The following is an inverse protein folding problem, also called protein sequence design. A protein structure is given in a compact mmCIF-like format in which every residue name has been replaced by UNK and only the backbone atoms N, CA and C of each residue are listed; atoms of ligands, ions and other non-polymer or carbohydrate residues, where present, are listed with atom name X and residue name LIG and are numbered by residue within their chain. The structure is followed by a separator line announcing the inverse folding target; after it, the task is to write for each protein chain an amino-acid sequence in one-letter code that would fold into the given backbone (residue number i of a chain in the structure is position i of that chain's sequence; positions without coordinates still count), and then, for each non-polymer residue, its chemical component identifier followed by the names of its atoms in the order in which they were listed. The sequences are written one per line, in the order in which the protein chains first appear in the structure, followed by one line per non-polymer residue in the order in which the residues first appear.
data_IF_387278204479
#
_entry.id   IF_387278204479
#
_cell.length_a   1.000
_cell.length_b   1.000
_cell.length_c   1.000
_cell.angle_alpha   90.00
_cell.angle_beta   90.00
_cell.angle_gamma   90.00
#
_symmetry.space_group_name_H-M   'P 1'
#
loop_
_entity.id
_entity.type
_entity.pdbx_description
1 polymer ?
#
# COMPACT_ATOMS: atom_id res chain seq x y z
N UNK A 1 14.81 -0.56 -9.23
CA UNK A 1 15.58 0.56 -9.04
C UNK A 1 14.40 1.33 -8.68
N UNK A 2 14.58 2.41 -8.26
CA UNK A 2 13.22 3.52 -7.79
C UNK A 2 13.50 4.88 -8.74
N UNK A 3 12.52 5.41 -9.19
CA UNK A 3 12.99 6.57 -10.21
C UNK A 3 13.49 7.70 -9.31
N UNK A 4 14.08 8.45 -9.60
CA UNK A 4 14.12 9.94 -9.37
C UNK A 4 13.71 11.11 -9.57
N UNK A 5 13.01 12.32 -8.86
CA UNK A 5 12.77 12.91 -9.30
C UNK A 5 12.69 13.28 -10.46
N UNK A 6 13.72 13.49 -11.13
CA UNK A 6 14.70 14.09 -12.44
C UNK A 6 14.02 13.14 -13.74
N UNK A 7 14.14 12.09 -13.30
CA UNK A 7 13.76 10.79 -14.11
C UNK A 7 12.15 10.91 -14.72
N UNK A 8 11.50 11.65 -13.98
CA UNK A 8 9.53 11.82 -14.19
C UNK A 8 9.16 12.49 -15.18
N UNK A 9 8.90 12.41 -16.21
CA UNK A 9 8.30 12.75 -17.68
C UNK A 9 7.52 14.48 -17.08
N UNK A 10 7.49 14.06 -15.96
CA UNK A 10 6.80 15.64 -15.84
C UNK A 10 7.18 16.65 -15.06
N UNK A 11 8.62 16.38 -14.47
CA UNK A 11 9.61 16.87 -13.80
C UNK A 11 9.93 18.78 -13.44
N UNK A 12 9.99 18.83 -14.90
CA UNK A 12 10.23 19.93 -15.75
C UNK A 12 8.59 21.28 -15.44
N UNK A 13 7.50 20.83 -15.45
CA UNK A 13 6.21 21.70 -15.32
C UNK A 13 5.92 21.21 -14.07
N UNK A 14 6.42 20.76 -12.82
CA UNK A 14 6.31 21.24 -11.14
C UNK A 14 6.29 22.26 -10.86
N UNK A 15 4.79 22.76 -10.24
CA UNK A 15 4.69 24.25 -9.69
C UNK A 15 4.51 23.27 -7.93
N UNK A 16 4.94 24.65 -7.61
CA UNK A 16 3.95 24.72 -6.18
C UNK A 16 2.38 24.75 -5.85
N UNK A 17 1.99 24.22 -5.22
CA UNK A 17 0.29 24.61 -5.10
C UNK A 17 -0.26 25.87 -5.07
N UNK A 18 -1.46 26.14 -5.76
CA UNK A 18 -1.66 27.72 -5.60
C UNK A 18 -2.71 27.61 -4.12
N UNK A 19 -1.98 27.93 -2.88
CA UNK A 19 -2.64 27.89 -1.97
C UNK A 19 -2.77 26.76 -1.31
N UNK A 20 -3.76 26.43 -0.46
CA UNK A 20 -3.71 25.48 0.64
C UNK A 20 -4.10 23.87 -0.25
N UNK A 21 -4.13 22.43 0.11
CA UNK A 21 -4.63 21.81 -0.42
C UNK A 21 -6.12 21.57 0.05
N UNK A 22 -7.37 21.30 -0.66
CA UNK A 22 -8.48 21.63 -0.30
C UNK A 22 -9.04 20.48 -0.62
N UNK A 23 -10.66 20.07 -0.41
CA UNK A 23 -11.52 19.18 -1.00
C UNK A 23 -11.94 19.66 -2.29
N UNK A 24 -12.05 18.67 -3.26
CA UNK A 24 -12.44 18.61 -4.30
C UNK A 24 -11.50 19.65 -5.26
N UNK A 25 -10.40 19.90 -4.82
CA UNK A 25 -9.40 20.72 -5.46
C UNK A 25 -9.05 19.32 -6.81
N UNK A 26 -8.16 20.14 -7.83
CA UNK A 26 -7.84 19.67 -8.88
C UNK A 26 -6.60 19.90 -8.80
N UNK A 27 -5.47 19.37 -9.01
CA UNK A 27 -4.01 19.52 -8.75
C UNK A 27 -3.48 18.92 -9.88
N UNK A 28 -2.73 19.57 -11.14
CA UNK A 28 -2.33 19.05 -11.84
C UNK A 28 -0.46 19.53 -11.88
N UNK A 29 0.63 18.73 -12.35
CA UNK A 29 1.82 18.95 -12.27
C UNK A 29 2.33 19.79 -10.48
N UNK A 30 1.66 19.41 -9.47
CA UNK A 30 2.24 20.13 -8.39
C UNK A 30 3.52 19.41 -7.90
N UNK A 31 4.14 20.03 -6.64
CA UNK A 31 5.23 19.64 -5.86
C UNK A 31 4.60 20.18 -4.44
N UNK A 32 4.75 19.51 -3.57
CA UNK A 32 4.68 18.90 -1.91
C UNK A 32 5.79 18.89 -1.37
N UNK A 33 6.95 19.83 -1.09
CA UNK A 33 7.71 19.53 -0.70
C UNK A 33 8.09 19.70 0.95
N UNK A 34 7.87 18.74 1.77
CA UNK A 34 8.15 18.68 3.06
C UNK A 34 7.06 19.18 4.07
N UNK A 35 6.61 19.78 5.10
CA UNK A 35 5.77 20.00 6.08
C UNK A 35 4.62 18.98 6.64
N UNK A 36 4.03 19.72 7.39
CA UNK A 36 3.18 18.98 8.20
C UNK A 36 1.65 19.18 7.97
N UNK A 37 1.33 18.30 7.20
CA UNK A 37 -0.84 18.40 6.92
C UNK A 37 -1.36 17.82 7.84
N UNK A 38 -1.45 18.87 9.17
CA UNK A 38 -2.62 18.03 10.39
C UNK A 38 -4.34 17.82 10.35
N UNK A 39 -4.50 16.93 10.05
CA UNK A 39 -6.03 17.14 10.01
C UNK A 39 -6.80 17.90 8.92
N UNK A 40 -6.29 17.61 7.77
CA UNK A 40 -5.98 17.67 6.53
C UNK A 40 -7.55 17.64 5.85
N UNK A 41 -8.54 18.05 4.97
CA UNK A 41 -9.86 17.31 4.76
C UNK A 41 -9.89 17.99 3.30
N UNK A 42 -9.19 16.86 1.94
CA UNK A 42 -9.07 16.71 0.46
C UNK A 42 -9.84 16.06 0.13
N UNK A 43 -10.91 15.40 0.82
CA UNK A 43 -11.45 14.74 0.22
C UNK A 43 -12.11 14.89 -1.08
N UNK A 44 -12.44 14.06 -2.32
CA UNK A 44 -12.98 14.08 -3.96
C UNK A 44 -11.68 14.93 -4.42
N UNK A 45 -10.41 14.93 -3.96
CA UNK A 45 -9.31 15.93 -4.74
C UNK A 45 -9.04 14.91 -5.68
N UNK A 46 -8.30 15.67 -6.64
CA UNK A 46 -7.47 14.64 -7.98
C UNK A 46 -6.02 15.63 -7.68
N UNK A 47 -5.24 14.63 -8.19
CA UNK A 47 -3.68 14.90 -8.17
C UNK A 47 -3.35 14.13 -9.39
N UNK A 48 -3.28 14.35 -10.22
CA UNK A 48 -2.27 13.79 -11.61
C UNK A 48 -0.96 14.66 -11.76
N UNK A 49 0.14 13.96 -12.21
CA UNK A 49 1.74 14.01 -12.40
C UNK A 49 2.09 14.63 -11.16
N UNK A 50 1.72 14.23 -10.46
CA UNK A 50 2.02 15.30 -8.97
C UNK A 50 3.05 14.94 -8.14
N UNK A 51 4.00 15.18 -7.01
CA UNK A 51 4.93 15.00 -6.61
C UNK A 51 4.98 15.29 -4.90
N UNK A 52 5.16 14.43 -3.94
CA UNK A 52 5.21 14.87 -2.77
C UNK A 52 6.67 14.27 -1.98
N UNK A 53 7.24 15.07 -1.34
CA UNK A 53 8.39 14.49 -0.85
C UNK A 53 8.30 14.95 0.49
N UNK A 54 9.11 14.44 1.45
CA UNK A 54 9.49 14.35 2.88
C UNK A 54 7.83 15.51 3.57
N UNK A 55 7.25 14.57 3.30
CA UNK A 55 5.80 15.56 3.62
C UNK A 55 5.20 14.50 4.84
N UNK A 56 4.49 14.98 5.27
CA UNK A 56 4.12 14.46 6.34
C UNK A 56 2.35 14.32 7.11
N UNK A 57 1.48 13.73 6.52
CA UNK A 57 -0.03 13.52 7.04
C UNK A 57 -0.44 13.12 8.15
N UNK A 58 -0.72 13.64 9.27
CA UNK A 58 -1.19 12.70 10.35
C UNK A 58 -2.93 13.15 10.62
N UNK A 59 -3.34 12.26 10.50
CA UNK A 59 -4.81 12.50 10.46
C UNK A 59 -5.05 12.68 9.42
N UNK A 60 -6.89 12.77 9.26
CA UNK A 60 -7.12 13.72 8.29
C UNK A 60 -8.15 13.10 6.79
N UNK A 61 -8.77 13.59 6.44
CA UNK A 61 -9.08 12.50 4.91
C UNK A 61 -8.66 13.08 3.40
N UNK A 62 -8.54 11.96 2.87
CA UNK A 62 -8.33 12.08 1.28
C UNK A 62 -9.02 11.20 0.92
N UNK A 63 -10.51 10.81 0.85
CA UNK A 63 -11.45 9.95 0.78
C UNK A 63 -11.71 10.20 -0.25
N UNK A 64 -12.21 9.11 -1.25
CA UNK A 64 -13.25 9.58 -2.52
C UNK A 64 -11.90 10.29 -3.62
N UNK A 65 -10.67 10.53 -3.16
CA UNK A 65 -9.68 11.39 -3.97
C UNK A 65 -8.95 10.18 -5.03
N UNK A 66 -8.60 10.89 -6.21
CA UNK A 66 -8.17 10.30 -6.84
C UNK A 66 -6.40 10.70 -7.41
N UNK A 67 -5.73 9.45 -7.17
CA UNK A 67 -3.85 10.22 -7.60
C UNK A 67 -3.85 9.31 -9.29
N UNK A 68 -3.32 9.91 -9.85
CA UNK A 68 -2.60 9.06 -11.04
C UNK A 68 -1.10 9.96 -11.62
N UNK A 69 -0.62 8.99 -11.81
CA UNK A 69 0.76 9.43 -12.15
C UNK A 69 1.51 10.37 -11.57
N UNK A 70 1.22 9.99 -9.64
CA UNK A 70 2.34 10.36 -8.66
C UNK A 70 3.36 9.87 -7.87
N UNK A 71 4.39 10.56 -7.71
CA UNK A 71 5.67 10.20 -7.61
C UNK A 71 5.80 10.96 -5.81
N UNK A 72 5.54 9.62 -4.46
CA UNK A 72 6.28 10.13 -3.15
C UNK A 72 7.37 9.62 -2.79
N UNK A 73 7.98 10.60 -2.16
CA UNK A 73 9.17 10.02 -1.59
C UNK A 73 9.58 10.68 0.37
N UNK A 74 9.63 9.58 0.89
CA UNK A 74 9.90 9.81 2.40
C UNK A 74 8.53 11.05 2.51
N UNK A 75 7.41 10.31 2.26
CA UNK A 75 6.12 10.58 3.22
C UNK A 75 6.02 10.00 4.06
N UNK A 76 5.35 10.34 5.27
CA UNK A 76 4.84 9.71 5.90
C UNK A 76 2.88 10.05 6.57
N UNK A 77 2.38 8.81 6.35
CA UNK A 77 1.11 8.83 7.31
C UNK A 77 0.64 8.36 8.44
N UNK A 78 -0.19 9.15 9.15
CA UNK A 78 -0.35 8.61 10.88
C UNK A 78 -1.94 8.86 11.22
N UNK A 79 -2.31 7.58 11.07
CA UNK A 79 -4.08 7.62 11.38
C UNK A 79 -4.98 8.59 10.04
N UNK A 80 -4.48 8.24 8.75
CA UNK A 80 -4.93 9.40 7.61
C UNK A 80 -5.80 8.20 7.16
N UNK A 81 -6.96 8.67 6.88
CA UNK A 81 -8.24 8.26 6.00
C UNK A 81 -7.45 8.01 4.38
N UNK A 82 -7.27 7.17 3.41
CA UNK A 82 -7.61 7.19 2.49
C UNK A 82 -8.19 5.94 1.68
N UNK A 83 -9.56 5.90 2.59
CA UNK A 83 -10.67 5.01 2.25
C UNK A 83 -11.02 5.37 0.61
N UNK A 84 -11.60 4.77 -0.03
CA UNK A 84 -12.43 4.60 -1.19
C UNK A 84 -11.50 5.39 -2.31
N UNK A 85 -10.23 5.77 -2.58
CA UNK A 85 -9.48 6.40 -3.03
C UNK A 85 -9.23 5.52 -4.16
N UNK A 86 -8.90 6.27 -5.56
CA UNK A 86 -7.97 5.56 -6.55
C UNK A 86 -6.69 5.85 -7.10
N UNK A 87 -6.05 4.96 -7.42
CA UNK A 87 -4.51 5.36 -7.46
C UNK A 87 -4.37 4.45 -8.81
N UNK A 88 -3.50 5.29 -9.68
CA UNK A 88 -3.16 4.99 -11.25
C UNK A 88 -1.93 5.22 -11.16
N UNK A 89 -0.65 4.30 -11.70
CA UNK A 89 0.33 4.35 -12.46
C UNK A 89 1.33 5.21 -10.73
N UNK A 90 0.80 5.03 -9.48
CA UNK A 90 1.49 5.61 -8.47
C UNK A 90 2.72 5.00 -8.07
N UNK A 91 3.64 5.69 -7.52
CA UNK A 91 5.34 5.19 -6.73
C UNK A 91 5.46 5.67 -5.63
N UNK A 92 5.46 5.12 -4.73
CA UNK A 92 6.00 5.18 -3.39
C UNK A 92 7.19 4.78 -2.50
N UNK A 93 7.84 5.68 -2.03
CA UNK A 93 9.28 5.19 -2.45
C UNK A 93 9.59 5.64 -0.97
N UNK A 94 10.26 4.83 -0.13
CA UNK A 94 10.57 5.31 0.87
C UNK A 94 9.97 5.65 2.59
N UNK A 95 8.16 5.19 2.17
CA UNK A 95 7.36 5.92 2.71
C UNK A 95 6.98 5.28 3.92
N UNK A 96 5.61 5.85 5.22
CA UNK A 96 5.74 5.17 6.69
C UNK A 96 4.59 5.28 6.56
N UNK A 97 3.60 4.35 6.73
CA UNK A 97 2.11 4.25 6.95
C UNK A 97 1.95 4.13 8.19
N UNK A 98 1.12 4.22 9.40
CA UNK A 98 0.81 3.71 10.37
C UNK A 98 -0.08 4.01 10.73
N UNK A 99 -1.21 2.91 10.93
CA UNK A 99 -2.59 3.32 11.22
C UNK A 99 -3.87 3.85 10.05
N UNK A 100 -3.17 3.95 8.68
CA UNK A 100 -3.52 4.43 7.67
C UNK A 100 -4.77 3.43 6.95
N UNK A 101 -6.19 4.20 6.47
CA UNK A 101 -7.29 3.53 6.29
C UNK A 101 -7.31 3.61 4.48
N UNK A 102 -6.84 2.41 3.93
CA UNK A 102 -7.20 2.49 2.67
C UNK A 102 -8.08 1.13 2.26
N UNK A 103 -9.71 1.37 3.37
CA UNK A 103 -11.22 0.12 3.02
C UNK A 103 -11.26 0.85 1.46
N UNK A 104 -11.73 0.26 0.88
CA UNK A 104 -12.01 -0.04 -0.41
C UNK A 104 -11.71 0.79 -1.62
N UNK A 105 -10.62 0.96 -1.55
CA UNK A 105 -9.64 1.73 -2.21
C UNK A 105 -9.10 1.08 -3.31
N UNK A 106 -8.72 1.65 -4.07
CA UNK A 106 -8.72 1.02 -5.85
C UNK A 106 -6.85 1.46 -6.25
N UNK A 107 -6.23 0.47 -5.71
CA UNK A 107 -4.69 0.76 -6.29
C UNK A 107 -3.94 -0.39 -7.60
N UNK A 108 -4.17 0.68 -8.79
CA UNK A 108 -3.86 -0.08 -10.12
C UNK A 108 -2.47 0.08 -10.46
N UNK A 109 -1.40 -0.65 -10.61
CA UNK A 109 -0.23 -0.12 -11.25
C UNK A 109 0.63 0.45 -9.70
N UNK A 110 0.04 0.64 -8.88
CA UNK A 110 1.35 1.05 -7.82
C UNK A 110 2.56 0.51 -7.49
N UNK A 111 3.70 0.99 -7.19
CA UNK A 111 4.36 0.92 -6.90
C UNK A 111 4.81 1.14 -5.22
N UNK A 112 5.16 0.03 -4.48
CA UNK A 112 5.72 0.79 -3.40
C UNK A 112 7.33 -0.08 -2.99
N UNK A 113 8.25 0.76 -2.78
CA UNK A 113 9.79 0.89 -2.59
C UNK A 113 9.96 1.04 -1.60
N UNK A 114 11.17 0.44 -0.83
CA UNK A 114 11.70 0.65 0.93
C UNK A 114 10.30 0.82 1.80
N UNK A 115 9.08 0.81 1.82
CA UNK A 115 8.01 1.33 2.57
C UNK A 115 7.98 0.48 3.89
N UNK A 116 7.46 1.12 5.09
CA UNK A 116 6.80 0.32 6.13
C UNK A 116 5.35 0.75 6.41
N UNK A 117 4.62 -0.05 6.57
CA UNK A 117 3.12 -0.28 6.54
C UNK A 117 3.01 -0.90 8.38
N UNK A 118 2.42 -0.55 9.18
CA UNK A 118 1.97 -0.87 10.51
C UNK A 118 0.53 -0.13 10.44
N UNK A 119 0.03 -1.89 10.63
CA UNK A 119 -1.60 -1.46 11.70
C UNK A 119 -2.51 -0.84 10.66
N UNK A 120 -2.19 -0.87 8.92
CA UNK A 120 -2.87 -0.37 8.00
C UNK A 120 -4.19 -1.33 7.23
N UNK A 121 -5.26 -0.71 6.85
CA UNK A 121 -6.36 -1.43 6.51
C UNK A 121 -6.75 -0.98 5.19
N UNK A 122 -6.55 -2.46 4.62
CA UNK A 122 -6.56 -2.97 3.20
C UNK A 122 -8.40 -3.97 2.76
N UNK A 123 -8.92 -3.35 4.33
CA UNK A 123 -10.18 -4.20 4.13
C UNK A 123 -10.79 -4.02 2.83
N UNK A 124 -11.47 -4.91 1.67
CA UNK A 124 -12.24 -4.82 0.86
C UNK A 124 -11.82 -3.89 -0.45
N UNK A 125 -10.30 -3.88 0.01
CA UNK A 125 -9.35 -3.03 -1.34
C UNK A 125 -9.40 -4.09 -2.44
N UNK A 126 -9.27 -3.12 -3.71
CA UNK A 126 -8.94 -3.94 -4.84
C UNK A 126 -7.05 -3.40 -5.65
N UNK A 127 -6.67 -4.63 -5.50
CA UNK A 127 -5.40 -3.79 -5.76
C UNK A 127 -4.61 -5.25 -6.63
N UNK A 128 -4.51 -4.25 -8.28
CA UNK A 128 -4.40 -5.09 -9.58
C UNK A 128 -2.66 -4.32 -9.88
N UNK A 129 -1.82 -5.54 -10.22
CA UNK A 129 -0.57 -5.42 -10.50
C UNK A 129 0.29 -3.93 -9.51
N UNK A 130 0.35 -4.46 -8.40
CA UNK A 130 0.46 -3.75 -7.25
C UNK A 130 2.14 -4.29 -6.61
N UNK A 131 2.88 -3.98 -6.68
CA UNK A 131 4.30 -4.37 -5.92
C UNK A 131 5.02 -3.79 -4.97
N UNK A 132 5.25 -4.45 -3.73
CA UNK A 132 5.76 -4.18 -2.62
C UNK A 132 6.98 -4.54 -2.81
N UNK A 133 8.26 -4.01 -2.83
CA UNK A 133 9.71 -4.42 -3.01
C UNK A 133 10.36 -3.65 -1.62
N UNK A 134 11.15 -4.54 -0.96
CA UNK A 134 11.65 -4.03 0.47
C UNK A 134 11.34 -3.59 0.64
N UNK A 135 9.97 -3.99 1.13
CA UNK A 135 8.85 -3.22 2.70
C UNK A 135 8.85 -4.12 3.51
N UNK A 136 7.92 -3.86 4.54
CA UNK A 136 7.68 -4.27 5.60
C UNK A 136 6.30 -4.07 5.89
N UNK A 137 5.05 -5.12 5.88
CA UNK A 137 4.10 -4.81 6.06
C UNK A 137 3.79 -6.11 7.34
N UNK A 138 3.35 -4.78 8.59
CA UNK A 138 3.22 -5.66 9.79
C UNK A 138 1.80 -5.16 10.00
N UNK A 139 0.69 -5.75 10.90
CA UNK A 139 -0.21 -6.12 11.44
C UNK A 139 -1.30 -5.71 10.45
N UNK A 140 -0.90 -5.47 9.06
CA UNK A 140 -2.12 -5.33 7.48
C UNK A 140 -3.15 -6.09 7.84
N UNK A 141 -4.48 -5.65 7.61
CA UNK A 141 -5.74 -6.23 7.41
C UNK A 141 -5.96 -5.66 5.39
N UNK A 142 -6.03 -7.19 4.87
CA UNK A 142 -6.60 -7.05 3.52
C UNK A 142 -8.23 -8.28 3.70
N UNK A 143 -8.60 -8.20 4.65
CA UNK A 143 -9.84 -9.05 4.70
C UNK A 143 -10.71 -8.49 3.66
N UNK A 144 -11.55 -9.46 2.97
CA UNK A 144 -12.49 -9.52 1.80
C UNK A 144 -11.83 -8.51 0.84
N UNK A 145 -10.67 -8.00 1.00
CA UNK A 145 -9.90 -7.79 -0.46
C UNK A 145 -9.77 -8.37 -1.87
N UNK A 146 -9.60 -8.06 -2.88
CA UNK A 146 -9.39 -8.20 -4.29
C UNK A 146 -7.90 -8.09 -5.13
N UNK A 147 -6.93 -9.14 -4.81
CA UNK A 147 -5.71 -9.25 -5.11
C UNK A 147 -5.17 -9.79 -6.56
N UNK A 148 -4.79 -9.10 -7.32
CA UNK A 148 -4.35 -9.91 -8.93
C UNK A 148 -2.83 -8.92 -9.39
N UNK A 149 -2.16 -9.91 -9.45
CA UNK A 149 -0.93 -9.43 -9.78
C UNK A 149 -0.04 -8.61 -8.98
N UNK A 150 -0.08 -9.48 -7.71
CA UNK A 150 0.72 -8.74 -6.52
C UNK A 150 2.01 -9.67 -6.37
N UNK A 151 3.17 -8.75 -6.59
CA UNK A 151 4.14 -9.05 -5.79
C UNK A 151 5.18 -8.95 -4.87
N UNK A 152 5.60 -9.54 -4.03
CA UNK A 152 6.84 -8.86 -3.14
C UNK A 152 7.92 -9.38 -2.56
N UNK A 153 8.81 -8.89 -3.57
CA UNK A 153 10.15 -8.98 -3.60
C UNK A 153 10.98 -8.60 -2.57
N UNK A 154 11.81 -9.16 -1.88
CA UNK A 154 12.65 -8.69 -0.04
C UNK A 154 11.69 -8.11 0.51
N UNK A 155 10.22 -8.54 0.47
CA UNK A 155 9.37 -7.51 1.40
C UNK A 155 9.53 -8.62 2.59
N UNK A 156 9.17 -8.17 3.82
CA UNK A 156 8.62 -9.01 5.49
C UNK A 156 7.02 -8.86 5.26
N UNK A 157 6.40 -9.58 5.06
CA UNK A 157 5.12 -9.89 5.73
C UNK A 157 4.87 -10.58 6.88
N UNK A 158 4.47 -9.69 7.89
CA UNK A 158 4.73 -10.01 9.01
C UNK A 158 2.90 -9.56 9.91
N UNK A 159 2.18 -10.76 10.36
CA UNK A 159 0.75 -11.04 10.93
C UNK A 159 0.14 -10.26 9.70
N UNK A 160 0.02 -10.50 8.95
CA UNK A 160 -1.00 -10.71 7.64
C UNK A 160 -2.56 -10.80 7.96
N UNK A 161 -3.54 -10.29 8.23
CA UNK A 161 -4.85 -11.09 7.77
C UNK A 161 -5.08 -11.36 6.38
N UNK A 162 -5.57 -12.33 6.17
CA UNK A 162 -6.22 -12.52 4.56
C UNK A 162 -7.43 -13.00 4.34
N UNK A 163 -8.09 -12.96 5.55
CA UNK A 163 -9.86 -13.54 5.55
C UNK A 163 -10.37 -12.97 4.29
N UNK A 164 -10.61 -14.18 3.65
CA UNK A 164 -11.71 -14.16 2.80
C UNK A 164 -11.09 -13.27 1.31
N UNK A 165 -9.62 -13.12 1.27
CA UNK A 165 -9.13 -12.60 0.27
C UNK A 165 -9.54 -13.38 -1.10
N UNK A 166 -9.72 -12.85 -1.98
CA UNK A 166 -9.80 -12.81 -3.42
C UNK A 166 -8.10 -12.73 -3.94
N UNK A 167 -7.43 -14.16 -4.31
CA UNK A 167 -6.33 -13.91 -4.93
C UNK A 167 -6.33 -14.68 -6.75
N UNK A 168 -5.33 -13.64 -7.40
CA UNK A 168 -5.48 -14.28 -8.61
C UNK A 168 -4.07 -13.76 -8.90
N UNK A 169 -2.73 -14.90 -9.63
CA UNK A 169 -1.62 -14.00 -10.00
C UNK A 169 -0.93 -13.50 -8.76
N UNK A 170 -0.87 -13.60 -7.45
CA UNK A 170 -0.49 -13.39 -5.92
C UNK A 170 0.93 -14.17 -6.29
N UNK A 171 2.72 -13.65 -6.30
CA UNK A 171 3.28 -13.64 -6.27
C UNK A 171 4.09 -13.83 -4.91
N UNK A 172 4.07 -14.63 -3.92
CA UNK A 172 4.62 -14.42 -2.68
C UNK A 172 6.40 -15.24 -2.44
N UNK A 173 6.59 -15.29 -3.76
CA UNK A 173 8.03 -15.95 -3.90
C UNK A 173 9.06 -15.38 -2.90
N UNK A 174 9.20 -14.19 -3.17
CA UNK A 174 10.13 -12.92 -2.75
C UNK A 174 9.70 -12.16 -1.81
N UNK A 175 8.93 -12.72 -0.73
CA UNK A 175 8.59 -12.67 0.37
C UNK A 175 10.31 -13.26 1.04
N UNK A 176 10.91 -12.55 2.32
CA UNK A 176 11.66 -12.89 3.20
C UNK A 176 11.02 -13.67 4.56
N UNK A 177 10.22 -13.22 4.81
CA UNK A 177 8.89 -13.14 5.71
C UNK A 177 7.42 -13.53 5.35
N UNK A 178 7.08 -14.99 6.19
CA UNK A 178 5.63 -14.65 5.47
C UNK A 178 5.23 -15.13 6.58
N UNK A 179 4.25 -14.63 7.40
CA UNK A 179 3.27 -14.78 8.81
C UNK A 179 1.77 -14.57 8.38
N UNK A 180 0.83 -15.04 8.74
CA UNK A 180 -0.66 -14.98 8.65
C UNK A 180 -0.99 -15.43 9.69
N UNK A 181 -1.70 -14.38 10.00
CA UNK A 181 -2.69 -14.66 11.22
C UNK A 181 -3.93 -15.10 10.78
N UNK A 182 -4.87 -15.24 10.17
CA UNK A 182 -6.28 -15.37 9.72
C UNK A 182 -6.20 -15.32 8.08
N UNK A 183 -6.98 -16.74 7.09
CA UNK A 183 -7.55 -16.97 6.13
C UNK A 183 -6.05 -17.54 5.57
N UNK A 184 -5.46 -18.40 5.59
CA UNK A 184 -4.73 -19.49 5.27
C UNK A 184 -5.44 -20.19 4.24
N UNK A 185 -6.53 -20.22 3.79
CA UNK A 185 -7.48 -20.81 2.71
C UNK A 185 -7.06 -19.67 1.90
N UNK A 186 -7.37 -18.63 1.72
CA UNK A 186 -7.10 -17.00 0.95
C UNK A 186 -5.75 -17.45 0.09
N UNK A 187 -5.09 -18.47 0.46
CA UNK A 187 -3.40 -18.30 -0.44
C UNK A 187 -3.74 -19.01 -1.63
N UNK A 188 -5.28 -19.93 -1.56
CA UNK A 188 -5.32 -20.69 -2.62
C UNK A 188 -5.07 -19.95 -4.19
N UNK A 189 -4.03 -20.39 -5.01
CA UNK A 189 -3.93 -20.32 -5.76
C UNK A 189 -2.49 -18.71 -5.81
N UNK A 190 -1.95 -19.06 -4.50
CA UNK A 190 -1.05 -18.07 -4.82
C UNK A 190 0.38 -19.49 -5.20
N UNK A 191 1.72 -18.15 -5.26
CA UNK A 191 2.86 -19.33 -5.53
C UNK A 191 3.43 -18.96 -4.53
N UNK A 192 4.03 -19.66 -4.08
CA UNK A 192 5.47 -19.60 -2.44
C UNK A 192 6.54 -20.56 -2.71
N UNK A 193 7.26 -20.69 -2.33
CA UNK A 193 8.72 -21.31 -2.20
C UNK A 193 8.43 -22.74 -1.30
N UNK A 194 9.05 -24.24 -1.35
CA UNK A 194 8.98 -24.80 -0.46
C UNK A 194 9.72 -24.58 1.01
N UNK A 195 10.43 -23.56 1.04
CA UNK A 195 10.63 -23.24 2.75
C UNK A 195 9.60 -22.28 3.02
N UNK A 196 8.74 -21.51 2.70
CA UNK A 196 7.56 -20.81 2.85
C UNK A 196 6.55 -21.62 3.58
N UNK A 197 6.40 -22.78 2.74
CA UNK A 197 5.39 -24.06 3.20
C UNK A 197 5.89 -24.69 4.52
N UNK A 198 7.47 -24.41 4.65
CA UNK A 198 7.72 -25.27 5.70
C UNK A 198 7.58 -24.27 7.04
N UNK A 199 7.69 -23.24 7.04
CA UNK A 199 7.44 -21.88 7.99
C UNK A 199 5.73 -21.91 8.13
N UNK A 200 5.26 -22.11 7.01
CA UNK A 200 3.26 -22.35 7.37
C UNK A 200 2.84 -23.17 7.30
N UNK A 201 3.90 -24.30 7.71
CA UNK A 201 3.02 -25.70 7.98
C UNK A 201 2.66 -26.07 9.71
N UNK A 202 3.07 -24.94 10.40
CA UNK A 202 2.07 -25.27 11.59
C UNK A 202 1.21 -24.26 12.03
N UNK A 203 1.05 -23.38 10.98
CA UNK A 203 -0.27 -22.36 11.08
C UNK A 203 -1.21 -23.29 10.06
N UNK A 204 -0.92 -24.10 8.88
CA UNK A 204 -2.12 -24.72 8.03
C UNK A 204 -2.35 -26.14 9.13
N UNK A 205 -1.48 -26.44 9.75
CA UNK A 205 -2.22 -27.65 10.93
C UNK A 205 -3.09 -27.37 11.78
N UNK A 206 -2.80 -26.31 12.36
CA UNK A 206 -3.59 -25.06 13.61
C UNK A 206 -5.12 -24.86 12.82
N UNK A 207 -4.93 -24.47 11.23
CA UNK A 207 -6.55 -24.19 10.82
C UNK A 207 -7.53 -25.41 10.76
N UNK A 208 -6.92 -26.20 10.05
CA UNK A 208 -7.77 -27.55 10.06
C UNK A 208 -7.71 -28.89 11.30
N UNK A 209 -7.34 -28.03 12.91
CA UNK A 209 -7.56 -29.02 13.92
C UNK A 209 -6.35 -29.44 14.52
N UNK A 210 -5.07 -29.68 13.51
CA UNK A 210 -4.37 -30.57 13.86
C UNK A 210 -3.15 -30.12 14.83
N UNK A 211 -2.76 -31.29 16.36
CA UNK A 211 -2.31 -30.26 17.40
C UNK A 211 -0.60 -31.20 16.83
N UNK A 212 0.47 -30.48 16.46
CA UNK A 212 1.68 -30.83 16.12
C UNK A 212 2.53 -31.04 17.77
N UNK A 213 3.04 -32.49 18.31
CA UNK A 213 3.52 -32.48 19.47
C UNK A 213 5.29 -32.87 18.94
N UNK A 214 6.10 -32.19 19.28
CA UNK A 214 7.61 -32.70 19.25
C UNK A 214 7.69 -33.87 20.22
#
# INVERSE_FOLDING_TARGET
MARELDDLPYARYLTAPDGDLEAEGDYDCVRVDGGVLDDLDVRHARFSESVFTSTTFTRGSLRYSRFADVWLRHVRWVGTELADTAWLDGEVVSGALSGVDFAGANLRRVRFEGCKFDSVNFRGAHLREVSFTDCVLRDCDFADAALTGITVPGSELVRLSLRNVRGAKVDLRGATALDITEGLDSLRGATITSLQLMDLAPAFARSIGITVLD
#
